data_IF_746759795401
#
_entry.id   IF_746759795401
#
_cell.length_a   1.000
_cell.length_b   1.000
_cell.length_c   1.000
_cell.angle_alpha   90.00
_cell.angle_beta   90.00
_cell.angle_gamma   90.00
#
_symmetry.space_group_name_H-M   'P 1'
#
loop_
_entity.id
_entity.type
_entity.pdbx_description
1 polymer ?
#
# COMPACT_ATOMS: atom_id res chain seq x y z
N UNK A 1 5.51 4.76 2.39
CA UNK A 1 6.61 4.88 1.54
C UNK A 1 7.90 5.25 1.83
N UNK A 2 7.62 6.37 2.23
CA UNK A 2 8.81 7.34 3.09
C UNK A 2 9.95 6.65 4.00
N UNK A 3 9.38 6.53 5.04
CA UNK A 3 9.99 5.27 6.08
C UNK A 3 10.76 4.10 5.44
N UNK A 4 10.38 3.91 4.18
CA UNK A 4 11.24 2.95 3.79
C UNK A 4 11.77 2.80 2.46
N UNK A 5 11.55 4.17 1.90
CA UNK A 5 12.62 4.81 0.85
C UNK A 5 11.52 3.86 -0.53
N UNK A 6 10.27 3.88 -0.36
CA UNK A 6 9.89 2.98 -1.29
C UNK A 6 9.14 3.66 -2.81
N UNK A 7 8.55 2.89 -3.55
CA UNK A 7 8.14 3.79 -5.00
C UNK A 7 6.80 3.68 -4.14
N UNK A 8 6.28 2.75 -4.12
CA UNK A 8 5.00 2.70 -3.77
C UNK A 8 4.47 1.40 -2.53
N UNK A 9 3.24 1.51 -2.09
CA UNK A 9 3.17 0.82 -0.46
C UNK A 9 1.63 0.16 -1.47
N UNK A 10 1.57 -0.74 -0.19
CA UNK A 10 -0.29 -1.68 -0.35
C UNK A 10 -0.46 -1.59 1.10
N UNK A 11 -1.70 -1.78 1.37
CA UNK A 11 -2.24 -1.83 2.67
C UNK A 11 -3.72 -1.96 2.38
N UNK A 12 -4.01 -3.25 2.93
CA UNK A 12 -5.74 -3.85 3.22
C UNK A 12 -6.61 -3.15 3.58
N UNK A 13 -7.88 -3.03 3.48
CA UNK A 13 -9.06 -1.74 4.47
C UNK A 13 -8.68 -2.46 5.68
N UNK A 14 -8.76 -3.47 6.08
CA UNK A 14 -9.25 -3.91 7.10
C UNK A 14 -8.35 -3.87 8.28
N UNK A 15 -7.26 -3.07 7.76
CA UNK A 15 -6.15 -3.14 8.46
C UNK A 15 -5.63 -1.10 8.90
N UNK A 16 -6.92 -0.81 8.16
CA UNK A 16 -7.75 0.80 8.54
C UNK A 16 -8.71 0.92 9.56
N UNK A 17 -8.55 0.63 10.44
CA UNK A 17 -9.61 0.62 11.87
C UNK A 17 -10.53 1.70 12.13
N UNK A 18 -10.08 2.92 11.88
CA UNK A 18 -11.07 4.37 11.79
C UNK A 18 -10.89 5.82 11.20
N UNK A 19 -11.33 6.44 11.28
CA UNK A 19 -11.51 7.62 10.69
C UNK A 19 -10.51 8.86 11.69
N UNK A 20 -9.72 9.26 11.73
CA UNK A 20 -8.86 10.74 11.68
C UNK A 20 -10.10 11.76 11.43
N UNK A 21 -10.58 12.78 12.95
CA UNK A 21 -11.33 13.80 12.43
C UNK A 21 -10.42 15.17 12.14
N UNK A 22 -11.35 16.09 11.51
CA UNK A 22 -10.70 17.16 10.93
C UNK A 22 -9.80 18.07 13.00
N UNK A 23 -9.38 18.39 12.90
CA UNK A 23 -8.49 19.47 13.82
C UNK A 23 -6.79 18.61 14.35
N UNK A 24 -6.88 18.46 15.91
CA UNK A 24 -5.41 18.30 16.38
C UNK A 24 -5.51 16.57 16.22
N UNK A 25 -4.47 16.04 16.01
CA UNK A 25 -4.29 14.34 15.77
C UNK A 25 -3.52 13.99 16.74
N UNK A 26 -3.89 13.12 18.00
CA UNK A 26 -3.01 13.07 18.88
C UNK A 26 -2.36 11.43 18.89
N UNK A 27 -1.81 11.04 19.30
CA UNK A 27 -1.56 9.50 19.59
C UNK A 27 -2.33 8.70 19.31
N UNK A 28 -3.18 8.95 20.23
CA UNK A 28 -4.67 7.70 20.53
C UNK A 28 -5.35 8.01 19.49
N UNK A 29 -5.48 9.27 18.69
CA UNK A 29 -6.11 8.88 16.95
C UNK A 29 -5.59 7.91 16.49
N UNK A 30 -3.97 8.01 16.17
CA UNK A 30 -3.26 7.15 15.14
C UNK A 30 -3.49 5.77 15.48
N UNK A 31 -3.29 5.42 17.22
CA UNK A 31 -3.44 3.93 17.54
C UNK A 31 -4.79 3.41 17.54
N UNK A 32 -5.73 4.45 17.43
CA UNK A 32 -7.49 3.70 16.75
C UNK A 32 -7.39 3.45 15.52
N UNK A 33 -6.33 4.29 14.75
CA UNK A 33 -6.34 3.75 12.65
C UNK A 33 -5.32 2.61 13.14
N UNK A 34 -4.32 2.31 13.49
CA UNK A 34 -3.39 1.23 13.53
C UNK A 34 -3.50 0.57 14.47
N UNK A 35 -4.16 -0.22 15.21
CA UNK A 35 -4.09 -0.98 16.74
C UNK A 35 -3.21 -2.20 16.68
N UNK A 36 -2.93 -2.84 15.21
CA UNK A 36 -2.14 -3.87 15.63
C UNK A 36 -0.99 -3.93 15.58
N UNK A 37 0.03 -3.23 15.98
CA UNK A 37 1.24 -3.20 15.92
C UNK A 37 1.93 -4.32 14.54
N UNK A 38 1.57 -3.69 13.47
CA UNK A 38 1.69 -4.54 11.72
C UNK A 38 3.55 -3.71 12.01
N UNK A 39 4.04 -4.73 11.72
CA UNK A 39 5.58 -4.56 11.01
C UNK A 39 5.45 -3.71 9.75
N UNK A 40 6.21 -2.60 9.99
CA UNK A 40 6.61 -1.95 8.11
C UNK A 40 7.53 -3.13 7.45
N UNK A 41 7.84 -3.31 6.24
CA UNK A 41 7.98 -4.08 5.68
C UNK A 41 8.90 -3.26 3.88
N UNK A 42 9.19 -3.92 3.47
CA UNK A 42 9.62 -3.57 1.89
C UNK A 42 10.56 -4.71 1.15
N UNK A 43 9.86 -5.20 -0.12
CA UNK A 43 10.42 -5.96 -0.93
C UNK A 43 11.03 -4.95 -2.37
N UNK A 44 11.99 -5.70 -2.73
CA UNK A 44 12.73 -5.37 -4.07
C UNK A 44 11.82 -6.10 -4.99
N UNK A 45 11.56 -5.83 -5.67
CA UNK A 45 10.54 -7.19 -6.96
C UNK A 45 10.96 -6.25 -8.52
N UNK A 46 11.23 -7.00 -8.95
CA UNK A 46 11.04 -6.74 -10.87
C UNK A 46 10.16 -5.79 -11.52
N UNK A 47 9.98 -5.77 -11.98
CA UNK A 47 8.88 -5.35 -12.75
C UNK A 47 7.43 -6.03 -13.34
N UNK A 48 8.19 -7.63 -13.53
CA UNK A 48 7.66 -8.41 -13.82
C UNK A 48 7.04 -9.18 -12.51
N UNK A 49 7.43 -9.31 -11.68
CA UNK A 49 6.65 -9.67 -9.93
C UNK A 49 6.15 -8.66 -9.37
N UNK A 50 6.42 -7.49 -10.12
CA UNK A 50 5.37 -6.61 -9.18
C UNK A 50 3.83 -6.18 -10.21
N UNK A 51 4.40 -7.04 -11.33
CA UNK A 51 2.74 -6.73 -12.37
C UNK A 51 1.85 -7.93 -11.42
N UNK A 52 2.17 -9.33 -11.15
CA UNK A 52 1.92 -10.34 -11.09
C UNK A 52 1.55 -10.13 -9.49
N UNK A 53 1.89 -9.53 -8.56
CA UNK A 53 1.59 -9.35 -7.62
C UNK A 53 0.55 -8.16 -7.06
N UNK A 54 0.51 -7.17 -8.13
CA UNK A 54 -0.72 -6.06 -8.18
C UNK A 54 -1.60 -6.52 -9.14
N UNK A 55 -1.44 -7.54 -10.19
CA UNK A 55 -2.73 -8.11 -10.56
C UNK A 55 -3.73 -9.11 -9.56
N UNK A 56 -3.03 -9.85 -9.07
CA UNK A 56 -3.84 -10.29 -7.39
C UNK A 56 -4.06 -9.45 -6.78
N UNK A 57 -3.73 -8.69 -5.91
CA UNK A 57 -4.03 -7.42 -5.05
C UNK A 57 -4.87 -6.52 -5.53
N UNK A 58 -4.97 -6.50 -6.98
CA UNK A 58 -5.63 -5.29 -7.31
C UNK A 58 -7.23 -5.91 -7.80
N UNK A 59 -7.35 -7.33 -7.88
CA UNK A 59 -8.61 -8.39 -7.98
C UNK A 59 -9.38 -8.85 -6.48
N UNK A 60 -8.85 -7.72 -5.16
CA UNK A 60 -9.71 -8.50 -4.27
C UNK A 60 -10.79 -7.71 -4.19
N UNK A 61 -12.08 -8.59 -3.50
CA UNK A 61 -13.36 -8.15 -3.89
C UNK A 61 -13.44 -6.91 -2.84
N UNK A 62 -14.16 -6.07 -3.36
CA UNK A 62 -13.78 -4.43 -3.06
C UNK A 62 -15.28 -4.98 -1.91
N UNK A 63 -15.02 -3.54 -0.81
CA UNK A 63 -15.81 -3.82 0.28
C UNK A 63 -15.32 -5.13 1.09
N UNK A 64 -14.41 -6.01 0.97
CA UNK A 64 -13.76 -6.70 1.71
C UNK A 64 -12.81 -6.17 2.57
N UNK A 65 -12.40 -6.86 3.82
CA UNK A 65 -11.20 -6.96 4.17
C UNK A 65 -10.02 -6.22 3.87
N UNK A 66 -9.54 -7.53 2.87
CA UNK A 66 -8.65 -7.87 2.08
C UNK A 66 -8.40 -6.91 0.59
N UNK A 67 -9.61 -5.58 0.91
CA UNK A 67 -9.32 -4.83 -0.57
C UNK A 67 -8.57 -4.16 -0.38
N UNK A 68 -7.60 -3.77 -1.39
CA UNK A 68 -6.10 -3.07 -1.45
C UNK A 68 -6.25 -1.73 -1.44
N UNK A 69 -5.83 -0.54 -1.03
CA UNK A 69 -5.54 0.02 -0.94
C UNK A 69 -3.48 0.43 -1.14
N UNK A 70 -3.91 1.70 -2.35
CA UNK A 70 -2.71 1.53 -2.98
C UNK A 70 -2.48 3.16 -3.09
N UNK A 71 -0.81 3.49 -2.78
CA UNK A 71 -0.29 4.60 -3.01
C UNK A 71 1.32 4.51 -3.65
N UNK A 72 1.49 5.57 -4.39
CA UNK A 72 2.52 5.76 -5.38
C UNK A 72 2.18 4.78 -6.94
N UNK A 73 1.10 4.52 -7.20
CA UNK A 73 1.02 3.56 -8.67
C UNK A 73 -0.35 4.00 -9.42
N UNK A 74 -0.04 4.48 -10.62
CA UNK A 74 -1.54 4.19 -11.13
C UNK A 74 -1.90 2.73 -11.67
N UNK A 75 -3.37 1.86 -11.78
CA UNK A 75 -3.79 1.22 -12.09
C UNK A 75 -5.03 1.47 -13.11
N UNK A 76 -5.05 0.77 -14.36
CA UNK A 76 -6.29 0.40 -15.28
C UNK A 76 -6.41 -1.04 -14.95
N UNK A 77 -7.82 -1.42 -14.39
CA UNK A 77 -7.92 -2.84 -13.86
C UNK A 77 -9.40 -2.63 -14.65
N UNK A 78 -9.72 -4.28 -16.28
CA UNK A 78 -10.68 -3.86 -16.88
C UNK A 78 -11.20 -5.12 -16.56
N UNK A 79 -12.68 -5.37 -16.23
CA UNK A 79 -13.38 -6.77 -15.48
C UNK A 79 -12.37 -7.60 -14.84
N UNK A 80 -11.89 -7.03 -13.78
CA UNK A 80 -11.41 -7.81 -12.74
C UNK A 80 -9.80 -7.97 -13.74
N UNK A 81 -9.64 -7.90 -14.32
CA UNK A 81 -8.29 -8.12 -14.60
C UNK A 81 -7.08 -6.52 -15.47
N UNK A 82 -5.75 -6.80 -14.87
CA UNK A 82 -5.01 -5.48 -14.97
C UNK A 82 -4.39 -5.50 -16.35
N UNK A 83 -4.70 -4.20 -16.53
CA UNK A 83 -4.11 -3.72 -18.22
C UNK A 83 -3.30 -2.86 -18.35
N UNK A 84 -3.10 -2.19 -17.70
CA UNK A 84 -2.02 -1.12 -17.31
C UNK A 84 -1.16 -0.94 -15.61
N UNK A 85 0.15 -0.61 -15.36
CA UNK A 85 0.70 -0.11 -14.41
C UNK A 85 1.45 0.75 -14.30
N UNK A 86 1.28 1.98 -13.93
CA UNK A 86 1.95 3.32 -13.84
C UNK A 86 2.87 3.58 -12.41
N UNK A 87 4.32 3.67 -12.23
CA UNK A 87 4.69 3.55 -10.96
C UNK A 87 5.48 5.84 -11.12
N UNK A 88 4.93 5.96 -10.41
CA UNK A 88 5.31 7.72 -10.21
C UNK A 88 5.32 8.47 -11.99
N UNK A 89 3.53 8.44 -12.45
CA UNK A 89 3.41 8.13 -13.67
C UNK A 89 4.37 7.56 -15.29
N UNK A 90 5.55 6.98 -14.79
CA UNK A 90 5.74 6.44 -15.83
C UNK A 90 5.63 4.66 -16.01
N UNK A 91 5.11 4.27 -17.42
CA UNK A 91 4.84 3.03 -17.69
C UNK A 91 5.54 1.75 -17.01
N UNK A 92 5.29 1.00 -15.92
CA UNK A 92 6.38 0.09 -15.70
C UNK A 92 7.12 -1.00 -16.49
N UNK A 93 7.74 -1.19 -15.86
CA UNK A 93 9.42 -1.76 -17.03
C UNK A 93 9.71 -3.12 -16.49
N UNK A 94 9.56 -3.99 -17.23
CA UNK A 94 9.57 -5.67 -16.29
C UNK A 94 10.82 -5.95 -15.81
N UNK A 95 11.45 -5.56 -16.55
CA UNK A 95 13.29 -5.11 -15.87
C UNK A 95 13.83 -4.18 -15.15
N UNK A 96 12.79 -3.38 -14.78
CA UNK A 96 13.43 -2.57 -13.88
C UNK A 96 13.05 -2.94 -12.76
N UNK A 97 13.75 -2.19 -11.20
CA UNK A 97 13.53 -2.73 -9.96
C UNK A 97 12.97 -1.91 -9.22
N UNK A 98 11.71 -2.31 -8.88
CA UNK A 98 10.60 -1.45 -7.65
C UNK A 98 10.80 -1.89 -6.42
N UNK A 99 10.78 -0.75 -5.36
CA UNK A 99 10.66 -0.87 -4.19
C UNK A 99 9.03 -0.97 -3.95
N UNK A 100 8.45 -1.76 -3.26
CA UNK A 100 6.90 -2.19 -2.41
C UNK A 100 7.30 -2.28 -0.94
N UNK A 101 6.39 -0.86 -0.49
CA UNK A 101 6.52 -1.04 0.93
C UNK A 101 5.08 -1.78 1.06
N UNK A 102 5.07 -3.06 2.29
CA UNK A 102 4.16 -3.34 2.72
C UNK A 102 4.04 -3.45 4.47
N UNK A 103 2.66 -4.05 4.84
CA UNK A 103 2.73 -4.31 6.56
C UNK A 103 3.33 -5.56 6.58
N UNK A 104 4.03 -6.05 7.68
CA UNK A 104 4.13 -7.42 8.20
C UNK A 104 3.23 -8.93 7.86
N UNK A 105 1.94 -8.09 8.42
CA UNK A 105 0.46 -8.97 8.14
C UNK A 105 0.59 -9.54 6.75
N UNK A 106 0.59 -8.54 5.46
CA UNK A 106 0.18 -8.59 4.40
C UNK A 106 1.31 -9.71 3.80
N UNK A 107 2.29 -9.18 4.24
CA UNK A 107 3.50 -9.73 3.51
C UNK A 107 4.14 -11.30 3.63
N UNK A 108 3.13 -11.46 5.10
CA UNK A 108 2.99 -13.39 5.45
C UNK A 108 1.94 -13.75 4.86
N UNK A 109 0.89 -13.08 3.70
CA UNK A 109 0.27 -13.90 3.04
C UNK A 109 -1.07 -13.84 4.13
N UNK A 110 -1.27 -12.75 4.82
CA UNK A 110 -2.88 -12.30 5.39
C UNK A 110 -3.63 -11.63 4.22
N UNK A 111 -4.85 -12.12 4.43
CA UNK A 111 -5.93 -11.60 3.64
C UNK A 111 -6.08 -12.65 2.09
N UNK A 112 -4.81 -13.70 1.93
CA UNK A 112 -4.53 -14.52 0.94
C UNK A 112 -3.68 -13.42 -0.18
N UNK A 113 -3.26 -12.40 0.35
CA UNK A 113 -2.16 -11.59 -0.03
C UNK A 113 -0.70 -12.50 -0.78
N UNK A 114 -0.35 -12.28 -1.92
CA UNK A 114 1.09 -13.55 -2.36
C UNK A 114 2.18 -13.10 -1.06
N UNK A 115 2.60 -14.43 -0.90
CA UNK A 115 3.62 -14.36 0.47
C UNK A 115 4.73 -13.96 -0.13
N UNK A 116 5.22 -12.56 0.47
CA UNK A 116 6.27 -11.94 0.66
C UNK A 116 7.56 -12.34 0.80
N UNK A 117 7.77 -13.01 2.79
CA UNK A 117 8.61 -13.39 3.32
C UNK A 117 9.86 -14.34 3.02
N UNK A 118 9.41 -14.60 1.97
CA UNK A 118 10.50 -15.67 1.47
C UNK A 118 11.51 -15.40 0.34
N UNK A 119 10.63 -14.06 -0.22
CA UNK A 119 11.44 -13.61 -1.08
C UNK A 119 12.79 -12.88 -0.65
N UNK A 120 13.76 -13.19 -1.69
CA UNK A 120 15.27 -12.86 -1.72
C UNK A 120 15.49 -11.08 -1.14
N UNK A 121 14.38 -10.42 -1.64
CA UNK A 121 14.69 -9.02 -1.44
C UNK A 121 13.87 -8.06 -0.40
N UNK A 122 13.03 -9.37 0.79
CA UNK A 122 12.30 -8.89 1.65
C UNK A 122 13.20 -8.57 2.41
N UNK A 123 12.73 -7.16 3.30
CA UNK A 123 13.46 -6.86 4.70
C UNK A 123 12.02 -6.17 5.76
N UNK A 124 12.68 -6.56 6.93
CA UNK A 124 11.79 -5.53 7.69
C UNK A 124 12.43 -4.52 8.34
N UNK A 125 11.61 -3.40 8.91
CA UNK A 125 12.29 -2.13 8.51
C UNK A 125 12.46 -2.17 10.12
N UNK A 126 11.52 -2.96 10.94
CA UNK A 126 11.60 -2.60 12.46
C UNK A 126 10.66 -1.73 13.33
N UNK A 127 9.95 -0.75 12.51
CA UNK A 127 9.22 0.68 12.41
C UNK A 127 7.75 -0.26 12.28
N UNK A 128 7.04 0.08 13.26
CA UNK A 128 5.27 -0.40 13.45
C UNK A 128 4.30 0.50 12.60
N UNK A 129 3.60 0.08 12.00
CA UNK A 129 2.50 0.93 11.38
C UNK A 129 1.68 2.21 12.01
N UNK A 130 1.82 2.17 13.46
CA UNK A 130 1.47 3.05 14.27
C UNK A 130 2.71 4.47 14.46
N UNK A 131 3.62 3.80 14.52
CA UNK A 131 5.11 4.81 14.45
C UNK A 131 5.59 5.03 13.04
N UNK A 132 5.31 4.58 11.80
CA UNK A 132 5.08 5.41 10.69
C UNK A 132 4.39 6.20 10.60
N UNK A 133 3.02 5.86 11.00
CA UNK A 133 2.16 7.10 10.86
C UNK A 133 2.35 8.34 11.34
N UNK A 134 2.48 7.84 12.83
CA UNK A 134 3.06 9.44 13.67
C UNK A 134 3.99 10.09 13.17
N UNK A 135 5.03 9.44 12.89
CA UNK A 135 6.14 9.84 11.91
C UNK A 135 5.71 10.94 11.00
N UNK A 136 5.09 10.21 10.01
CA UNK A 136 4.84 11.16 8.82
C UNK A 136 3.26 12.09 9.24
N UNK A 137 2.45 12.11 10.12
CA UNK A 137 1.79 13.29 10.65
C UNK A 137 2.78 14.22 11.13
N UNK A 138 3.66 13.89 12.03
CA UNK A 138 4.47 14.75 12.52
C UNK A 138 5.42 15.50 11.76
N UNK A 139 5.88 15.00 10.67
CA UNK A 139 6.79 15.69 9.63
C UNK A 139 6.23 16.77 8.68
N UNK A 140 4.90 16.30 8.23
CA UNK A 140 3.74 17.07 7.45
C UNK A 140 2.57 17.66 8.01
N UNK A 141 2.87 18.22 9.29
CA UNK A 141 1.92 19.19 9.90
C UNK A 141 1.93 20.37 9.54
N UNK A 142 1.19 21.12 9.03
CA UNK A 142 -0.05 20.68 9.32
C UNK A 142 -0.43 19.73 7.89
N UNK A 143 -1.44 18.73 7.75
CA UNK A 143 -1.67 18.13 6.70
C UNK A 143 -2.82 18.25 6.47
N UNK A 144 -2.58 18.31 4.93
CA UNK A 144 -3.95 18.87 3.63
C UNK A 144 -4.19 17.81 3.15
N UNK A 145 -5.62 17.57 3.91
CA UNK A 145 -6.67 16.52 3.14
C UNK A 145 -6.54 16.61 1.57
N UNK A 146 -6.72 17.61 0.54
CA UNK A 146 -6.32 17.38 -0.63
C UNK A 146 -5.78 16.52 -1.18
N UNK A 147 -4.22 16.41 -0.88
CA UNK A 147 -3.49 16.17 -1.24
C UNK A 147 -3.18 14.35 -1.26
N UNK A 148 -4.18 13.77 -0.63
CA UNK A 148 -4.16 12.59 -0.36
C UNK A 148 -5.56 12.05 -1.20
N UNK A 149 -6.35 12.93 -2.02
CA UNK A 149 -7.33 12.37 -2.99
C UNK A 149 -6.90 11.18 -3.49
N UNK A 150 -7.88 9.91 -3.68
CA UNK A 150 -7.92 8.48 -4.39
C UNK A 150 -7.58 8.99 -5.81
N UNK A 151 -6.46 8.85 -6.55
CA UNK A 151 -6.37 8.88 -8.27
C UNK A 151 -6.02 7.58 -8.81
N UNK A 152 -5.09 6.24 -8.42
CA UNK A 152 -4.27 5.97 -8.88
C UNK A 152 -4.76 4.57 -9.15
N UNK A 153 -6.58 4.32 -9.21
CA UNK A 153 -6.78 3.03 -9.62
C UNK A 153 -8.62 3.13 -10.95
N UNK A 154 -8.48 2.66 -11.71
CA UNK A 154 -9.49 2.95 -12.75
C UNK A 154 -10.21 2.07 -12.81
N UNK A 155 -11.20 1.73 -12.49
CA UNK A 155 -12.31 0.06 -12.78
C UNK A 155 -12.93 0.91 -14.13
N UNK A 156 -12.81 -0.28 -15.04
CA UNK A 156 -13.43 -0.40 -16.07
C UNK A 156 -14.35 -1.52 -16.74
N UNK A 157 -15.75 -1.28 -17.22
CA UNK A 157 -16.49 -2.13 -17.55
C UNK A 157 -15.96 -3.17 -18.65
N UNK A 158 -16.18 -4.13 -19.15
CA UNK A 158 -15.57 -5.17 -20.34
C UNK A 158 -16.70 -4.42 -21.27
N UNK A 159 -16.02 -3.97 -22.52
CA UNK A 159 -16.07 -3.58 -23.77
C UNK A 159 -17.60 -4.39 -24.57
#
# INVERSE_FOLDING_TARGET
MEMVDADMAVVSAGGIRASIQKGEITYRDILSVQPFGNGIAYVDLSGKELKEYLSNVAAKTINSGGFAHFAGVGMTMRDGTLESVAIGGKPLKDSQTYRLAVNSFSAAGGDNYPVLTSHRGYVESGFTDASALREYIRKHSPINVSDYKPDGVMRLPAD
#
